data_IF_702340513488
#
_entry.id   IF_702340513488
#
_cell.length_a   1.000
_cell.length_b   1.000
_cell.length_c   1.000
_cell.angle_alpha   90.00
_cell.angle_beta   90.00
_cell.angle_gamma   90.00
#
_symmetry.space_group_name_H-M   'P 1'
#
loop_
_entity.id
_entity.type
_entity.pdbx_description
1 polymer ?
#
# COMPACT_ATOMS: atom_id res chain seq x y z
N UNK A 1 -5.62 12.16 11.70
CA UNK A 1 -6.33 12.73 13.15
C UNK A 1 -7.60 13.10 12.53
N UNK A 2 -7.75 14.32 12.35
CA UNK A 2 -9.00 15.13 12.02
C UNK A 2 -10.02 14.23 11.14
N UNK A 3 -9.44 14.07 9.65
CA UNK A 3 -10.33 13.46 8.90
C UNK A 3 -11.37 11.78 9.36
N UNK A 4 -10.53 10.85 10.35
CA UNK A 4 -11.07 10.15 10.65
C UNK A 4 -11.82 10.09 11.98
N UNK A 5 -12.03 11.42 12.62
CA UNK A 5 -12.88 11.64 13.60
C UNK A 5 -13.96 12.28 13.03
N UNK A 6 -13.63 12.86 12.04
CA UNK A 6 -15.16 13.68 10.95
C UNK A 6 -15.70 12.46 10.76
N UNK A 7 -15.56 11.58 9.98
CA UNK A 7 -15.98 10.66 9.02
C UNK A 7 -16.86 9.32 10.13
N UNK A 8 -16.00 9.46 11.48
CA UNK A 8 -17.03 8.78 12.30
C UNK A 8 -18.47 9.09 12.70
N UNK A 9 -18.28 10.38 12.34
CA UNK A 9 -19.61 11.10 12.45
C UNK A 9 -20.65 12.05 11.65
N UNK A 10 -19.97 11.82 10.31
CA UNK A 10 -20.21 12.03 9.01
C UNK A 10 -21.07 10.84 8.65
N UNK A 11 -23.25 10.99 8.48
CA UNK A 11 -23.36 10.15 7.39
C UNK A 11 -23.35 10.19 6.10
N UNK A 12 -22.97 8.54 5.51
CA UNK A 12 -22.75 8.56 4.15
C UNK A 12 -24.29 8.84 3.58
N UNK A 13 -24.11 9.96 2.20
CA UNK A 13 -25.69 9.83 1.66
C UNK A 13 -25.63 8.33 0.98
N UNK A 14 -24.82 7.71 0.37
CA UNK A 14 -24.99 6.93 -0.24
C UNK A 14 -25.24 5.54 0.17
N UNK A 15 -25.10 5.25 2.09
CA UNK A 15 -25.35 4.13 2.59
C UNK A 15 -26.28 4.54 3.86
N UNK A 16 -27.08 4.26 3.64
CA UNK A 16 -28.31 4.79 4.56
C UNK A 16 -27.84 3.93 5.94
N UNK A 17 -28.02 4.87 7.10
CA UNK A 17 -28.04 4.47 7.92
C UNK A 17 -26.58 4.15 9.12
N UNK A 18 -25.67 4.35 7.66
CA UNK A 18 -24.09 4.08 7.98
C UNK A 18 -23.58 5.40 8.29
N UNK A 19 -22.07 5.63 8.86
CA UNK A 19 -21.41 6.65 8.50
C UNK A 19 -20.49 6.66 7.85
N UNK A 20 -19.44 8.04 6.97
CA UNK A 20 -18.84 6.94 6.14
C UNK A 20 -17.34 6.54 6.47
N UNK A 21 -16.63 6.78 7.69
CA UNK A 21 -15.98 5.66 8.34
C UNK A 21 -16.38 3.94 8.19
N UNK A 22 -17.56 3.34 8.06
CA UNK A 22 -18.02 2.42 7.92
C UNK A 22 -18.43 1.68 6.82
N UNK A 23 -18.35 2.94 6.04
CA UNK A 23 -18.41 2.79 4.42
C UNK A 23 -16.64 2.36 4.01
N UNK A 24 -16.00 2.31 4.80
CA UNK A 24 -14.52 1.74 4.19
C UNK A 24 -14.57 0.45 4.47
N UNK A 25 -14.35 -0.30 3.09
CA UNK A 25 -13.89 -1.45 3.00
C UNK A 25 -12.59 -2.23 3.22
N UNK A 26 -11.94 -0.96 2.67
CA UNK A 26 -10.24 -1.45 2.85
C UNK A 26 -9.45 0.22 2.86
N UNK A 27 -8.44 0.89 3.68
CA UNK A 27 -7.61 1.88 3.39
C UNK A 27 -6.58 1.76 3.30
N UNK A 28 -6.39 1.73 1.99
CA UNK A 28 -5.05 1.34 1.36
C UNK A 28 -4.06 2.64 1.67
N UNK A 29 -2.77 2.64 2.20
CA UNK A 29 -1.79 4.03 2.24
C UNK A 29 -0.71 3.54 1.88
N UNK A 30 -0.40 4.36 0.76
CA UNK A 30 0.82 4.51 0.04
C UNK A 30 1.76 5.57 0.44
N UNK A 31 3.21 4.99 0.81
CA UNK A 31 4.14 6.23 1.84
C UNK A 31 5.34 5.28 0.97
N UNK A 32 6.45 6.37 1.05
CA UNK A 32 7.97 5.94 1.05
C UNK A 32 8.40 5.36 -0.13
N UNK A 33 7.66 5.24 -1.44
CA UNK A 33 7.49 4.63 -2.64
C UNK A 33 8.25 5.23 -3.81
N UNK A 34 9.44 4.80 -4.23
CA UNK A 34 9.70 5.15 -5.56
C UNK A 34 11.39 5.27 -5.94
N UNK A 35 12.43 4.58 -4.92
CA UNK A 35 13.65 4.23 -4.87
C UNK A 35 13.55 2.36 -5.13
N UNK A 36 15.19 2.20 -5.95
CA UNK A 36 15.53 1.35 -6.61
C UNK A 36 15.33 -0.10 -5.25
N UNK A 37 15.35 0.34 -4.12
CA UNK A 37 15.52 -0.70 -3.41
C UNK A 37 13.61 -0.59 -2.32
N UNK A 38 12.59 0.15 -2.90
CA UNK A 38 11.14 -0.32 -2.42
C UNK A 38 10.59 -1.83 -2.38
N UNK A 39 10.18 -1.86 -1.25
CA UNK A 39 9.73 -3.24 -0.86
C UNK A 39 8.58 -3.22 0.43
N UNK A 40 7.64 -4.08 -0.19
CA UNK A 40 6.59 -3.76 0.91
C UNK A 40 6.61 -5.57 1.39
N UNK A 41 5.68 -5.47 3.38
CA UNK A 41 5.51 -6.40 3.94
C UNK A 41 4.24 -6.16 4.47
N UNK A 42 3.94 -7.01 4.39
CA UNK A 42 2.36 -7.76 5.25
C UNK A 42 2.45 -6.74 6.84
N UNK A 43 2.28 -5.95 7.16
CA UNK A 43 1.63 -5.12 8.79
C UNK A 43 0.33 -5.94 9.41
N UNK A 44 -0.44 -6.27 8.35
CA UNK A 44 -1.73 -6.33 9.30
C UNK A 44 -1.86 -7.90 9.04
N UNK A 45 -2.35 -8.18 9.86
CA UNK A 45 -3.25 -10.04 9.69
C UNK A 45 -4.76 -9.95 9.27
N UNK A 46 -5.01 -9.03 9.79
CA UNK A 46 -6.73 -8.37 9.28
C UNK A 46 -6.74 -8.51 7.91
N UNK A 47 -5.93 -7.63 7.54
CA UNK A 47 -5.97 -7.70 5.60
C UNK A 47 -4.76 -8.62 4.82
N UNK A 48 -4.53 -9.07 5.57
CA UNK A 48 -3.14 -10.20 4.98
C UNK A 48 -4.23 -10.79 3.58
N UNK A 49 -5.38 -11.32 3.26
CA UNK A 49 -6.09 -11.49 2.32
C UNK A 49 -5.70 -10.60 0.76
N UNK A 50 -6.10 -9.14 1.57
CA UNK A 50 -5.73 -7.96 0.50
C UNK A 50 -4.43 -8.08 0.11
N UNK A 51 -3.94 -8.10 1.11
CA UNK A 51 -1.75 -7.98 0.61
C UNK A 51 -1.91 -9.10 -0.79
N UNK A 52 -1.99 -10.20 0.05
CA UNK A 52 -1.98 -11.39 -0.81
C UNK A 52 -1.94 -11.68 -2.68
N UNK A 53 -3.35 -10.99 -2.76
CA UNK A 53 -4.29 -10.45 -3.81
C UNK A 53 -2.84 -9.70 -4.78
N UNK A 54 -1.95 -8.68 -3.73
CA UNK A 54 -1.21 -7.78 -4.58
C UNK A 54 0.38 -8.46 -5.13
N UNK A 55 0.52 -9.66 -4.07
CA UNK A 55 1.81 -10.45 -4.26
C UNK A 55 1.39 -11.72 -5.48
N UNK A 56 -0.22 -11.86 -5.82
CA UNK A 56 -0.50 -12.64 -6.84
C UNK A 56 -0.02 -11.85 -7.85
N UNK A 57 -0.44 -10.79 -7.86
CA UNK A 57 -0.94 -9.96 -8.70
C UNK A 57 0.79 -9.88 -9.60
N UNK A 58 1.49 -9.62 -9.05
CA UNK A 58 3.01 -9.35 -8.68
C UNK A 58 4.07 -10.67 -9.61
N UNK A 59 3.22 -11.71 -8.65
CA UNK A 59 3.58 -13.42 -9.39
C UNK A 59 3.18 -13.23 -11.02
N UNK A 60 1.84 -13.40 -11.21
CA UNK A 60 1.06 -13.18 -12.75
C UNK A 60 2.25 -12.21 -13.71
N UNK A 61 1.97 -10.82 -13.03
CA UNK A 61 2.79 -10.08 -14.15
C UNK A 61 3.91 -10.33 -14.45
N UNK A 62 4.96 -11.16 -13.50
CA UNK A 62 5.91 -11.24 -13.69
C UNK A 62 6.40 -12.63 -14.67
N UNK A 63 5.41 -13.54 -14.62
CA UNK A 63 5.81 -14.97 -14.82
C UNK A 63 5.73 -15.20 -16.86
N UNK A 64 4.49 -13.91 -16.76
CA UNK A 64 3.87 -13.55 -18.18
C UNK A 64 4.06 -12.13 -18.92
N UNK A 65 5.87 -11.67 -18.39
CA UNK A 65 6.59 -10.69 -18.59
C UNK A 65 6.07 -8.98 -19.29
N UNK A 66 5.48 -8.87 -18.12
CA UNK A 66 4.61 -7.85 -18.31
C UNK A 66 5.19 -6.75 -17.18
N UNK A 67 5.80 -7.39 -16.21
CA UNK A 67 6.99 -6.39 -15.09
C UNK A 67 8.54 -6.38 -15.94
N UNK A 68 8.92 -5.09 -16.17
CA UNK A 68 10.09 -4.80 -16.41
C UNK A 68 11.37 -5.54 -14.94
N UNK A 69 11.46 -6.71 -15.10
CA UNK A 69 12.56 -7.28 -14.09
C UNK A 69 13.96 -6.99 -14.29
N UNK A 70 14.68 -6.06 -15.59
CA UNK A 70 15.85 -6.04 -15.96
C UNK A 70 16.68 -5.28 -14.97
N UNK A 71 16.40 -4.49 -14.32
CA UNK A 71 17.25 -3.62 -13.22
C UNK A 71 17.02 -4.03 -11.73
N UNK A 72 16.22 -4.65 -11.06
CA UNK A 72 16.11 -5.49 -9.61
C UNK A 72 14.66 -6.39 -9.85
N UNK A 73 15.74 -7.68 -9.23
CA UNK A 73 14.95 -9.13 -9.37
C UNK A 73 14.28 -8.74 -7.79
N UNK A 74 14.47 -7.78 -6.74
CA UNK A 74 13.76 -8.22 -5.62
C UNK A 74 11.78 -8.02 -5.59
N UNK A 75 11.47 -8.62 -5.71
CA UNK A 75 9.72 -8.43 -5.57
C UNK A 75 9.36 -6.96 -5.08
N UNK A 76 8.51 -6.47 -5.11
CA UNK A 76 8.12 -5.44 -4.70
C UNK A 76 7.13 -5.82 -3.36
N UNK A 77 6.15 -6.78 -3.69
CA UNK A 77 4.99 -7.51 -2.34
C UNK A 77 5.67 -8.79 -1.66
N UNK A 78 6.91 -9.16 -0.27
CA UNK A 78 7.85 -9.83 0.25
C UNK A 78 6.31 -10.44 0.50
N UNK A 79 6.65 -11.97 1.01
CA UNK A 79 6.75 -13.31 1.92
C UNK A 79 6.58 -12.71 3.43
N UNK A 80 7.34 -11.34 3.72
CA UNK A 80 7.63 -11.52 5.10
C UNK A 80 6.28 -10.42 5.87
N UNK A 81 5.88 -11.33 6.74
CA UNK A 81 4.97 -10.64 7.64
C UNK A 81 5.82 -9.74 8.66
N UNK A 82 5.73 -8.64 8.82
CA UNK A 82 6.65 -7.40 9.79
C UNK A 82 5.58 -7.23 10.74
N UNK A 83 5.48 -8.03 12.25
CA UNK A 83 4.71 -7.13 13.45
C UNK A 83 5.32 -5.92 13.86
N UNK A 84 4.83 -4.61 13.54
CA UNK A 84 5.28 -3.44 14.02
C UNK A 84 4.32 -2.37 13.48
N UNK A 85 3.90 -1.69 14.19
CA UNK A 85 2.89 -0.60 13.56
C UNK A 85 4.02 0.69 13.70
N UNK A 86 4.16 1.11 12.32
CA UNK A 86 4.97 2.63 12.10
C UNK A 86 3.95 3.39 12.24
N UNK A 87 4.28 4.42 12.59
CA UNK A 87 3.46 5.44 12.79
C UNK A 87 3.18 6.17 11.57
N UNK A 88 2.01 6.66 11.09
CA UNK A 88 1.66 7.20 9.90
C UNK A 88 -0.17 7.37 10.20
N UNK A 89 -0.66 8.03 8.80
CA UNK A 89 -1.71 8.71 8.53
C UNK A 89 -2.76 7.64 8.56
N UNK A 90 -2.63 6.11 8.84
CA UNK A 90 -3.83 5.00 9.22
C UNK A 90 -3.96 4.88 10.39
N UNK A 91 -3.23 5.33 11.46
CA UNK A 91 -3.60 5.39 12.81
C UNK A 91 -4.39 5.23 12.96
N UNK A 92 -5.57 6.61 12.73
CA UNK A 92 -6.54 7.58 13.61
C UNK A 92 -7.65 6.30 13.12
N UNK A 93 -8.00 6.09 11.77
CA UNK A 93 -8.55 4.92 10.79
C UNK A 93 -8.48 3.48 11.20
N UNK A 94 -7.17 3.10 11.70
CA UNK A 94 -7.04 1.79 12.09
C UNK A 94 -7.25 1.71 13.71
N UNK A 95 -7.52 2.40 14.43
CA UNK A 95 -8.08 2.35 16.07
C UNK A 95 -9.46 2.55 16.22
N UNK A 96 -10.26 2.53 14.68
CA UNK A 96 -11.97 2.97 14.67
C UNK A 96 -12.28 1.53 14.06
N UNK A 97 -11.52 0.52 14.01
CA UNK A 97 -11.84 -0.48 13.32
C UNK A 97 -11.52 -0.54 11.65
N UNK A 98 -11.24 0.55 10.90
CA UNK A 98 -10.75 0.22 10.02
C UNK A 98 -9.98 -0.65 9.07
N UNK A 99 -10.14 -1.48 8.13
CA UNK A 99 -9.06 -2.63 7.67
C UNK A 99 -8.25 -1.77 6.85
N UNK A 100 -6.90 -2.02 7.39
CA UNK A 100 -5.71 -1.17 6.76
C UNK A 100 -4.72 -1.94 5.90
N UNK A 101 -4.40 -1.47 4.45
CA UNK A 101 -2.80 -2.19 3.94
C UNK A 101 -1.91 -0.81 4.03
N UNK A 102 -1.24 -1.00 4.42
CA UNK A 102 -0.25 -0.01 4.64
C UNK A 102 0.89 -0.22 3.48
N UNK A 103 0.97 0.13 2.69
CA UNK A 103 2.04 -0.06 1.34
C UNK A 103 3.37 1.20 1.42
N UNK A 104 3.67 0.98 2.92
CA UNK A 104 5.44 1.76 2.99
C UNK A 104 6.40 0.91 2.78
N UNK A 105 7.29 1.16 2.21
CA UNK A 105 8.71 0.47 2.09
C UNK A 105 9.14 0.16 3.05
N UNK A 106 9.79 -1.16 3.42
CA UNK A 106 10.12 -1.98 4.65
C UNK A 106 11.39 -2.85 4.08
N UNK A 107 13.02 -2.16 4.42
CA UNK A 107 12.98 -1.01 5.14
C UNK A 107 12.77 0.47 4.48
N UNK A 108 12.53 1.47 4.76
CA UNK A 108 12.65 2.72 4.85
C UNK A 108 13.62 3.00 3.44
N UNK A 109 13.85 3.87 2.36
CA UNK A 109 14.39 3.98 1.61
C UNK A 109 15.38 4.40 2.01
N UNK A 110 16.80 4.04 1.59
CA UNK A 110 18.30 4.80 2.30
C UNK A 110 18.03 5.78 2.15
N UNK A 111 17.42 6.45 1.20
CA UNK A 111 17.35 8.31 1.30
C UNK A 111 16.59 9.09 1.79
N UNK A 112 15.68 8.18 2.72
CA UNK A 112 14.42 8.84 3.48
C UNK A 112 14.80 9.80 4.70
N UNK A 113 14.24 11.34 4.56
CA UNK A 113 14.64 12.18 5.35
C UNK A 113 16.51 12.85 5.09
N UNK A 114 16.73 12.90 4.31
CA UNK A 114 18.32 12.95 3.24
C UNK A 114 18.11 13.90 2.04
N UNK A 115 18.78 14.76 1.80
CA UNK A 115 18.73 15.57 0.99
C UNK A 115 19.15 14.59 -0.75
N UNK A 116 19.52 13.60 -0.23
CA UNK A 116 19.37 12.64 -1.56
C UNK A 116 18.09 12.27 -1.56
N UNK A 117 16.75 12.50 -1.61
CA UNK A 117 15.49 12.06 -1.57
C UNK A 117 15.29 13.05 -2.55
N UNK A 118 15.39 12.69 -3.76
CA UNK A 118 15.12 13.84 -4.94
C UNK A 118 15.21 12.57 -6.38
N UNK A 119 15.07 13.63 -7.00
CA UNK A 119 14.48 13.00 -8.98
C UNK A 119 15.61 11.37 -8.93
N UNK A 120 16.75 11.96 -8.67
CA UNK A 120 17.82 10.71 -9.05
C UNK A 120 17.57 9.34 -8.12
N UNK A 121 17.33 9.47 -6.91
CA UNK A 121 16.67 8.16 -6.02
C UNK A 121 15.95 7.97 -6.98
N UNK A 122 14.87 8.43 -7.45
CA UNK A 122 13.62 6.95 -8.25
C UNK A 122 14.36 6.06 -9.04
N UNK A 123 13.61 4.73 -9.12
CA UNK A 123 13.45 4.01 -10.15
C UNK A 123 12.30 3.83 -10.65
N UNK A 124 12.43 4.45 -11.89
CA UNK A 124 10.97 4.34 -13.00
C UNK A 124 10.59 3.23 -13.31
N UNK A 125 11.37 2.14 -13.43
CA UNK A 125 11.12 1.18 -13.84
C UNK A 125 10.30 0.40 -12.98
N UNK A 126 10.72 0.27 -11.93
CA UNK A 126 10.68 -0.23 -10.60
C UNK A 126 9.28 0.63 -10.33
N UNK A 127 8.86 1.89 -10.48
CA UNK A 127 7.59 2.49 -9.93
C UNK A 127 6.34 2.35 -11.05
N UNK A 128 7.11 1.99 -12.04
CA UNK A 128 6.06 1.36 -13.42
C UNK A 128 5.81 0.28 -12.83
N UNK A 129 6.52 -0.85 -12.57
CA UNK A 129 6.05 -1.92 -12.03
C UNK A 129 5.07 -1.95 -10.94
N UNK A 130 5.08 -1.31 -10.02
CA UNK A 130 4.01 -1.18 -8.87
C UNK A 130 2.96 -0.41 -9.67
N UNK A 131 2.64 0.35 -10.48
CA UNK A 131 1.73 1.29 -11.23
C UNK A 131 0.88 0.20 -11.98
N UNK A 132 1.51 -0.66 -12.48
CA UNK A 132 0.49 -2.12 -13.42
C UNK A 132 -0.32 -2.94 -12.14
N UNK A 133 0.78 -3.06 -11.15
CA UNK A 133 0.37 -4.13 -10.32
C UNK A 133 -1.26 -3.54 -9.50
N UNK A 134 -0.64 -2.42 -8.97
CA UNK A 134 -2.21 -1.62 -8.43
C UNK A 134 -3.45 -1.24 -9.70
N UNK A 135 -2.76 -0.99 -10.52
CA UNK A 135 -3.91 -1.10 -11.78
C UNK A 135 -4.66 -2.66 -11.88
N UNK A 136 -4.07 -3.58 -11.87
CA UNK A 136 -4.54 -4.84 -11.90
C UNK A 136 -5.71 -4.94 -10.42
N UNK A 137 -5.06 -4.28 -9.33
CA UNK A 137 -5.44 -4.68 -8.44
C UNK A 137 -6.28 -3.71 -8.35
N UNK A 138 -6.77 -2.76 -8.26
CA UNK A 138 -8.12 -1.64 -8.73
C UNK A 138 -9.16 -2.25 -9.36
N UNK A 139 -8.70 -3.13 -10.31
CA UNK A 139 -9.81 -3.78 -11.65
C UNK A 139 -10.15 -5.35 -10.82
N UNK A 140 -9.85 -5.56 -9.98
CA UNK A 140 -9.54 -6.96 -9.11
C UNK A 140 -10.49 -6.23 -8.09
N UNK A 141 -10.86 -5.19 -7.28
CA UNK A 141 -11.49 -4.89 -6.16
C UNK A 141 -12.66 -4.30 -6.31
N UNK A 142 -12.46 -3.66 -7.66
CA UNK A 142 -14.22 -3.20 -8.44
C UNK A 142 -14.88 -4.41 -8.50
#
# INVERSE_FOLDING_TARGET
>A
RHLAQKWASTPDPAAAGLYYLQTIEVFILLDLIGSADTQFANRFIRTAGVYSKLQNIEMCLTENGYLDATANLLPLFTSVQVLGITEDDHLPFLNRGVPVVHLISTPFPSVWHKLSDNLHALDFQRTENLARILRLFLVDLL
#
